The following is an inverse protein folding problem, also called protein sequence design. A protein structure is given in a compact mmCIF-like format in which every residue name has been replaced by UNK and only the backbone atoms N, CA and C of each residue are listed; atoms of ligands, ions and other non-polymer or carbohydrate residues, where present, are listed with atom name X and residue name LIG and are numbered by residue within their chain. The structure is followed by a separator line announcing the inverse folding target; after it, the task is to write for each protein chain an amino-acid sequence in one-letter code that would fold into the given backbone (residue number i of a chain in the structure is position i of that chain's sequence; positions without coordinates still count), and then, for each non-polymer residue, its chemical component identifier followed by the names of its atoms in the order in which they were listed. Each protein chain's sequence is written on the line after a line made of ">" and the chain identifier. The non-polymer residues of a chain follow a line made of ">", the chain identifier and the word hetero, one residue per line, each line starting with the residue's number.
data_IF_460690972050
#
_entry.id   IF_460690972050
#
_cell.length_a   1.000
_cell.length_b   1.000
_cell.length_c   1.000
_cell.angle_alpha   90.00
_cell.angle_beta   90.00
_cell.angle_gamma   90.00
#
_symmetry.space_group_name_H-M   'P 1'
#
loop_
_entity.id
_entity.type
_entity.pdbx_description
1 polymer ?
#
# COMPACT_ATOMS: atom_id res chain seq x y z
N UNK A 1 14.56 -3.29 -2.29
CA UNK A 1 13.99 -1.87 -1.91
C UNK A 1 13.47 -1.41 -0.84
N UNK A 2 12.74 0.00 -0.36
CA UNK A 2 13.10 0.32 0.65
C UNK A 2 11.39 0.78 0.65
N UNK A 3 10.74 0.47 2.12
CA UNK A 3 9.59 0.70 2.50
C UNK A 3 9.11 2.46 2.64
N UNK A 4 8.50 3.09 3.03
CA UNK A 4 8.62 4.28 3.23
C UNK A 4 8.39 4.43 4.88
N UNK A 5 9.15 5.36 5.65
CA UNK A 5 9.49 5.80 6.89
C UNK A 5 8.18 5.75 7.40
N UNK A 6 7.95 4.82 8.75
CA UNK A 6 6.84 4.36 9.79
C UNK A 6 6.70 5.32 10.83
N UNK A 7 6.52 6.46 11.04
CA UNK A 7 6.66 7.15 12.05
C UNK A 7 5.81 6.94 13.49
N UNK A 8 6.76 6.84 14.48
CA UNK A 8 5.47 6.17 15.71
C UNK A 8 5.82 7.39 16.93
N UNK A 9 5.34 7.45 17.85
CA UNK A 9 5.17 8.08 18.91
C UNK A 9 5.51 7.22 19.87
N UNK A 10 6.11 6.87 20.75
CA UNK A 10 6.95 5.93 21.18
C UNK A 10 7.04 6.46 22.98
N UNK A 11 6.74 7.65 22.74
CA UNK A 11 6.55 8.52 24.43
C UNK A 11 5.89 9.89 24.28
N UNK A 12 5.72 10.57 25.43
CA UNK A 12 5.37 11.94 24.98
C UNK A 12 6.64 12.86 24.77
N UNK A 13 6.64 13.51 23.96
CA UNK A 13 8.11 14.08 22.85
C UNK A 13 9.30 12.85 22.25
N UNK A 14 8.84 11.89 22.52
CA UNK A 14 9.95 10.90 21.63
C UNK A 14 9.31 10.60 20.44
N UNK A 15 9.08 10.44 19.23
CA UNK A 15 9.26 9.93 17.82
C UNK A 15 10.09 9.55 17.08
N UNK A 16 9.68 8.32 17.06
CA UNK A 16 10.78 7.30 16.17
C UNK A 16 10.18 7.11 14.68
N UNK A 17 11.19 7.09 13.64
CA UNK A 17 10.91 6.44 12.58
C UNK A 17 11.49 5.60 12.32
N UNK A 18 10.84 4.63 11.77
CA UNK A 18 11.48 3.13 11.27
C UNK A 18 11.52 3.00 9.88
N UNK A 19 12.70 2.60 8.90
CA UNK A 19 13.14 2.59 7.67
C UNK A 19 13.48 1.34 7.71
N UNK A 20 12.55 0.49 6.17
CA UNK A 20 13.34 -0.70 6.17
C UNK A 20 13.94 -0.57 4.47
N UNK A 21 15.19 -1.43 4.84
CA UNK A 21 15.71 -1.43 3.67
C UNK A 21 16.49 -2.94 3.15
N UNK A 22 16.12 -2.86 2.23
CA UNK A 22 15.67 -4.59 1.46
C UNK A 22 17.01 -4.33 0.31
N UNK A 23 18.04 -5.57 0.18
CA UNK A 23 19.04 -5.82 -1.18
C UNK A 23 17.77 -6.24 -2.20
N UNK A 24 17.89 -5.85 -3.19
CA UNK A 24 17.11 -5.61 -4.71
C UNK A 24 17.45 -7.65 -4.53
N UNK A 25 16.51 -8.47 -5.23
CA UNK A 25 15.08 -7.84 -5.49
C UNK A 25 14.34 -8.56 -4.69
N UNK A 26 14.44 -8.05 -3.53
CA UNK A 26 13.50 -8.32 -2.36
C UNK A 26 12.91 -6.67 -1.48
N UNK A 27 11.78 -7.22 -1.32
CA UNK A 27 11.19 -5.61 -1.01
C UNK A 27 9.71 -6.34 0.55
N UNK A 28 9.47 -5.11 1.04
CA UNK A 28 7.93 -5.70 1.61
C UNK A 28 8.67 -5.61 2.91
N UNK A 29 7.94 -5.77 4.38
CA UNK A 29 7.98 -6.21 5.74
C UNK A 29 9.20 -7.11 5.70
N UNK A 30 9.99 -6.95 6.32
CA UNK A 30 11.56 -7.95 6.35
C UNK A 30 12.30 -8.70 5.78
N UNK A 31 11.93 -8.06 4.15
CA UNK A 31 12.48 -8.06 3.00
C UNK A 31 11.91 -9.47 2.63
N UNK A 32 10.68 -10.27 2.81
CA UNK A 32 9.98 -11.39 2.78
C UNK A 32 9.50 -11.29 1.42
N UNK A 33 9.13 -10.24 0.62
CA UNK A 33 8.52 -10.34 -0.61
C UNK A 33 9.18 -10.29 -1.38
N UNK A 34 9.33 -11.55 -2.82
CA UNK A 34 10.45 -11.30 -3.87
C UNK A 34 9.65 -10.79 -5.05
N UNK A 35 10.28 -9.70 -5.80
CA UNK A 35 9.49 -9.04 -6.82
C UNK A 35 10.79 -8.84 -7.80
N UNK A 36 10.42 -9.16 -9.41
CA UNK A 36 11.80 -9.22 -10.31
C UNK A 36 11.22 -8.79 -11.67
N UNK A 37 11.49 -7.49 -12.35
CA UNK A 37 11.19 -7.00 -13.13
C UNK A 37 11.92 -7.66 -14.40
N UNK A 38 11.42 -8.35 -15.77
CA UNK A 38 12.20 -8.86 -16.59
C UNK A 38 11.89 -8.23 -17.52
N UNK A 39 12.47 -8.00 -18.93
CA UNK A 39 12.49 -7.18 -20.03
C UNK A 39 11.17 -7.14 -20.65
N UNK A 40 10.36 -7.99 -20.46
CA UNK A 40 9.09 -8.61 -21.17
C UNK A 40 7.97 -8.08 -19.91
N UNK A 41 8.30 -7.90 -18.90
CA UNK A 41 7.09 -7.72 -17.82
C UNK A 41 6.66 -6.31 -18.09
N UNK A 42 5.47 -6.10 -17.62
CA UNK A 42 4.01 -5.83 -17.92
C UNK A 42 3.95 -4.77 -16.82
N UNK A 43 4.74 -5.00 -15.37
CA UNK A 43 4.85 -4.09 -14.47
C UNK A 43 5.98 -3.72 -13.70
N UNK A 44 5.86 -2.82 -13.19
CA UNK A 44 7.21 -2.40 -12.59
C UNK A 44 6.80 -2.99 -10.42
N UNK A 45 8.01 -3.15 -9.75
CA UNK A 45 8.23 -3.75 -8.50
C UNK A 45 7.53 -2.49 -7.16
N UNK A 46 6.72 -2.05 -6.68
CA UNK A 46 6.63 -0.98 -5.78
C UNK A 46 7.21 -1.38 -4.77
N UNK A 47 7.45 -0.64 -3.74
CA UNK A 47 8.32 -0.64 -2.93
C UNK A 47 7.88 -2.12 -1.34
N UNK A 48 6.70 -1.91 -1.76
CA UNK A 48 5.96 -3.07 -0.91
C UNK A 48 6.56 -4.63 -1.56
N UNK A 49 7.28 -4.48 -2.52
CA UNK A 49 7.16 -5.57 -3.60
C UNK A 49 5.77 -6.25 -4.30
N UNK A 50 5.27 -5.41 -4.39
CA UNK A 50 3.56 -5.61 -5.32
C UNK A 50 3.97 -5.04 -6.63
N UNK A 51 3.32 -5.93 -8.01
CA UNK A 51 3.81 -5.61 -9.28
C UNK A 51 2.44 -4.15 -9.65
N UNK A 52 2.95 -3.53 -10.38
CA UNK A 52 2.49 -2.37 -10.68
C UNK A 52 1.99 -2.75 -12.00
N UNK A 53 1.08 -2.45 -12.42
CA UNK A 53 0.76 -3.13 -13.92
C UNK A 53 1.33 -1.37 -14.93
N UNK A 54 1.78 -1.86 -16.13
CA UNK A 54 2.02 -0.35 -16.56
C UNK A 54 0.97 -0.35 -17.37
N UNK A 55 0.62 0.93 -17.83
CA UNK A 55 -0.79 1.02 -18.61
C UNK A 55 -0.83 0.55 -20.04
N UNK A 56 -2.47 0.06 -20.36
CA UNK A 56 -2.63 -0.94 -20.72
C UNK A 56 -2.51 -2.47 -20.41
N UNK A 57 -2.23 -2.77 -19.37
CA UNK A 57 -2.24 -4.32 -18.72
C UNK A 57 -2.54 -3.86 -17.12
N UNK A 58 -3.66 -5.60 -16.93
CA UNK A 58 -4.33 -5.43 -15.67
C UNK A 58 -3.97 -6.70 -15.37
N UNK A 59 -4.54 -7.46 -14.20
CA UNK A 59 -4.69 -8.80 -13.77
C UNK A 59 -3.20 -8.81 -12.47
N UNK A 60 -3.54 -9.58 -11.82
CA UNK A 60 -2.22 -9.99 -10.68
C UNK A 60 -1.26 -9.74 -11.26
N UNK A 61 -1.06 -10.30 -12.22
CA UNK A 61 0.41 -10.46 -13.30
C UNK A 61 1.02 -9.54 -13.87
N UNK A 62 -0.37 -9.02 -14.36
CA UNK A 62 -0.07 -7.51 -15.08
C UNK A 62 -0.19 -8.74 -16.86
N UNK A 63 -0.68 -9.47 -16.65
CA UNK A 63 -0.58 -10.42 -18.35
C UNK A 63 -1.71 -10.07 -19.61
N UNK A 64 -3.16 -9.23 -18.59
CA UNK A 64 -3.97 -9.16 -19.74
C UNK A 64 -4.15 -7.85 -20.29
N UNK A 65 -4.26 -7.17 -21.12
CA UNK A 65 -4.58 -5.87 -21.74
C UNK A 65 -5.48 -5.66 -21.61
N UNK A 66 -5.40 -4.64 -20.77
CA UNK A 66 -7.03 -3.31 -20.96
C UNK A 66 -7.59 -2.61 -22.28
N UNK A 67 -8.21 -3.52 -22.79
CA UNK A 67 -9.04 -2.99 -23.88
C UNK A 67 -9.29 -1.73 -24.19
N UNK A 68 -9.83 -1.19 -22.94
CA UNK A 68 -10.02 0.62 -22.34
C UNK A 68 -9.08 1.48 -23.27
N UNK A 69 -7.46 1.54 -23.21
CA UNK A 69 -7.15 2.33 -23.65
C UNK A 69 -6.78 2.92 -25.07
N UNK A 70 -7.74 1.74 -25.66
CA UNK A 70 -8.12 2.05 -26.93
C UNK A 70 -9.51 3.42 -27.43
N UNK A 71 -10.27 3.86 -26.15
CA UNK A 71 -11.84 4.78 -26.49
C UNK A 71 -11.06 6.67 -25.90
N UNK A 72 -9.66 6.49 -25.19
CA UNK A 72 -9.28 7.86 -25.12
C UNK A 72 -9.01 8.29 -26.41
N UNK A 73 -9.75 9.33 -27.22
CA UNK A 73 -9.86 9.74 -28.18
C UNK A 73 -8.63 10.56 -28.18
N UNK A 74 -7.45 9.82 -28.93
CA UNK A 74 -6.19 10.59 -29.60
C UNK A 74 -6.88 12.30 -30.22
N UNK A 75 -7.66 12.85 -29.17
CA UNK A 75 -7.15 14.61 -30.12
C UNK A 75 -5.97 14.87 -30.33
N UNK A 76 -5.77 14.48 -31.74
CA UNK A 76 -4.72 15.45 -32.17
C UNK A 76 -4.79 16.88 -32.22
N UNK A 77 -3.75 17.78 -30.94
CA UNK A 77 -3.63 19.13 -32.03
C UNK A 77 -4.37 20.15 -31.61
N UNK A 78 -4.74 20.68 -30.67
CA UNK A 78 -4.59 22.07 -29.90
C UNK A 78 -5.43 22.33 -28.98
N UNK A 79 -4.82 22.65 -27.95
CA UNK A 79 -5.27 23.41 -26.49
C UNK A 79 -3.66 23.52 -25.88
N UNK A 80 -3.79 25.29 -25.68
CA UNK A 80 -2.91 25.65 -24.92
C UNK A 80 -3.44 25.73 -23.50
N UNK A 81 -1.93 25.48 -22.62
CA UNK A 81 -2.35 25.59 -21.63
C UNK A 81 -3.14 26.30 -20.70
N UNK A 82 -4.43 25.89 -19.98
CA UNK A 82 -4.79 26.68 -19.17
C UNK A 82 -4.51 28.01 -18.57
N UNK A 83 -4.15 29.01 -18.82
CA UNK A 83 -3.42 30.06 -18.25
C UNK A 83 -4.76 30.94 -17.71
N UNK A 84 -5.48 30.67 -16.30
CA UNK A 84 -5.93 30.80 -15.49
C UNK A 84 -5.59 30.60 -14.32
N UNK A 85 -4.44 31.61 -13.60
CA UNK A 85 -4.31 32.37 -11.95
C UNK A 85 -5.16 32.36 -11.67
N UNK A 86 -4.94 31.93 -10.88
CA UNK A 86 -6.42 32.33 -9.51
C UNK A 86 -4.93 33.05 -8.37
N UNK A 87 -5.47 34.24 -8.60
CA UNK A 87 -5.12 35.18 -7.97
C UNK A 87 -5.42 35.01 -6.45
N UNK A 88 -4.16 34.75 -5.11
CA UNK A 88 -4.02 35.70 -4.52
C UNK A 88 -5.37 35.50 -3.39
N UNK A 89 -5.87 34.19 -2.36
CA UNK A 89 -5.90 34.53 -0.90
C UNK A 89 -5.48 34.53 -0.18
N UNK A 90 -4.56 34.93 0.54
CA UNK A 90 -4.46 35.03 2.23
C UNK A 90 -5.13 34.99 2.39
N UNK A 91 -5.70 33.53 3.25
CA UNK A 91 -6.42 33.33 4.26
C UNK A 91 -5.25 33.17 5.95
N UNK A 92 -4.97 34.39 6.27
CA UNK A 92 -4.19 34.16 8.14
C UNK A 92 -5.08 33.53 8.79
N UNK A 93 -4.35 32.31 9.56
CA UNK A 93 -5.16 31.29 10.30
C UNK A 93 -4.73 31.72 11.38
N UNK A 94 -5.42 33.08 12.13
CA UNK A 94 -5.59 33.05 13.51
C UNK A 94 -6.20 32.20 14.32
N UNK A 95 -4.84 31.41 15.08
CA UNK A 95 -5.49 30.14 15.81
C UNK A 95 -6.26 30.84 17.06
N UNK A 96 -7.27 30.73 17.52
CA UNK A 96 -8.14 31.28 18.93
C UNK A 96 -9.52 29.71 18.69
N UNK A 97 -8.87 28.76 19.72
CA UNK A 97 -9.51 28.28 21.06
C UNK A 97 -10.43 27.21 20.56
N UNK A 98 -10.68 26.18 20.80
CA UNK A 98 -11.56 25.55 21.60
C UNK A 98 -12.65 25.02 21.07
N UNK A 99 -12.55 23.93 20.42
CA UNK A 99 -13.58 22.47 20.92
C UNK A 99 -13.69 21.62 20.30
N UNK A 100 -13.55 20.21 21.93
CA UNK A 100 -13.47 19.06 21.44
C UNK A 100 -14.48 18.41 21.28
N UNK A 101 -15.02 17.76 19.88
CA UNK A 101 -16.01 16.74 19.82
C UNK A 101 -15.41 15.68 19.76
N UNK A 102 -16.34 14.74 20.37
CA UNK A 102 -15.66 13.11 20.45
C UNK A 102 -16.86 12.53 19.58
N UNK A 103 -16.93 11.19 19.43
CA UNK A 103 -17.70 10.09 18.94
C UNK A 103 -17.43 9.75 17.63
N UNK A 104 -17.31 8.23 16.82
CA UNK A 104 -17.46 7.31 17.79
C UNK A 104 -16.77 6.35 17.02
N UNK A 105 -16.07 5.61 17.48
CA UNK A 105 -15.53 4.15 16.67
C UNK A 105 -16.77 3.16 16.82
N UNK A 106 -17.40 2.38 15.53
CA UNK A 106 -18.19 1.72 15.68
C UNK A 106 -16.65 0.43 15.50
N UNK A 107 -16.86 -0.56 16.52
CA UNK A 107 -16.18 -1.85 16.69
C UNK A 107 -17.27 -2.69 16.05
N UNK A 108 -16.65 -3.10 15.05
CA UNK A 108 -17.11 -4.57 14.36
C UNK A 108 -16.46 -5.76 15.14
N UNK A 109 -17.34 -6.14 16.16
CA UNK A 109 -16.87 -7.57 16.49
C UNK A 109 -16.90 -9.04 15.78
N UNK A 110 -16.25 -9.58 15.38
CA UNK A 110 -15.83 -10.54 14.43
C UNK A 110 -16.50 -12.03 15.33
N UNK A 111 -16.56 -12.54 14.67
CA UNK A 111 -17.17 -13.74 15.85
C UNK A 111 -15.88 -14.70 15.95
N UNK A 112 -15.59 -15.32 17.32
CA UNK A 112 -14.30 -16.24 17.24
C UNK A 112 -15.19 -17.56 17.12
N UNK A 113 -14.54 -18.17 16.16
CA UNK A 113 -15.19 -19.62 15.84
C UNK A 113 -13.66 -20.43 16.59
N UNK A 114 -14.61 -20.87 17.28
CA UNK A 114 -13.29 -22.19 18.90
C UNK A 114 -13.53 -22.64 17.60
N UNK A 115 -11.90 -23.49 17.28
CA UNK A 115 -11.66 -24.70 17.00
C UNK A 115 -11.34 -25.43 18.16
N UNK A 116 -12.50 -26.96 18.57
CA UNK A 116 -12.06 -27.77 19.20
C UNK A 116 -10.07 -28.85 18.50
N UNK A 117 -9.61 -28.81 19.01
CA UNK A 117 -8.28 -29.42 18.73
C UNK A 117 -8.46 -30.71 19.34
N UNK A 118 -8.53 -31.26 18.92
CA UNK A 118 -8.95 -33.09 19.18
C UNK A 118 -7.46 -33.48 19.26
N UNK A 119 -6.71 -33.30 20.73
CA UNK A 119 -5.39 -34.68 20.37
C UNK A 119 -5.50 -36.08 20.52
N UNK A 120 -5.45 -36.27 19.63
CA UNK A 120 -4.76 -37.98 18.76
C UNK A 120 -3.81 -38.08 19.58
N UNK A 121 -3.83 -38.80 20.85
CA UNK A 121 -2.06 -39.27 21.21
C UNK A 121 -2.11 -40.51 20.39
N UNK A 122 -1.17 -40.21 19.13
CA UNK A 122 -0.62 -41.42 18.32
C UNK A 122 0.69 -42.01 19.62
N UNK A 123 0.75 -42.83 19.86
CA UNK A 123 0.98 -44.21 20.44
C UNK A 123 2.37 -44.74 19.38
N UNK A 124 3.57 -43.95 19.67
CA UNK A 124 4.19 -44.50 19.43
C UNK A 124 4.98 -46.06 19.50
N UNK A 125 4.76 -46.82 18.56
CA UNK A 125 5.18 -48.44 18.81
C UNK A 125 7.04 -48.40 18.49
N UNK A 126 7.47 -48.88 19.51
CA UNK A 126 8.94 -48.95 19.49
C UNK A 126 8.86 -50.39 19.02
N UNK A 127 9.91 -50.88 17.90
CA UNK A 127 10.08 -52.16 17.45
C UNK A 127 11.18 -52.36 18.08
N UNK A 128 11.78 -53.53 18.51
CA UNK A 128 12.52 -54.06 19.18
C UNK A 128 13.34 -55.07 18.11
#
# INVERSE_FOLDING_TARGET
>A
GALPAKRIAVASGLVMDFVTICDRPWYGLMCSRYCTEHNDAHYICDPRGEKVCLAGWTGKDCDTVTEDVFLAPFDDGTQAPPTTVPSTVETTFTFTGTKIMETASTTAAAPATSFAVTSTRKKLRVQK
#
